data_IF_475845964993
#
_entry.id   IF_475845964993
#
_cell.length_a   1.000
_cell.length_b   1.000
_cell.length_c   1.000
_cell.angle_alpha   90.00
_cell.angle_beta   90.00
_cell.angle_gamma   90.00
#
_symmetry.space_group_name_H-M   'P 1'
#
loop_
_entity.id
_entity.type
_entity.pdbx_description
1 polymer ?
#
# COMPACT_ATOMS: atom_id res chain seq x y z
N UNK A 1 27.48 -4.74 -9.65
CA UNK A 1 26.13 -4.28 -9.90
C UNK A 1 25.38 -4.40 -8.81
N UNK A 2 25.00 -3.82 -8.07
CA UNK A 2 24.44 -4.27 -7.13
C UNK A 2 22.58 -5.04 -7.40
N UNK A 3 22.29 -6.23 -7.14
CA UNK A 3 20.75 -6.41 -7.44
C UNK A 3 19.85 -5.91 -7.28
N UNK A 4 19.35 -5.32 -7.71
CA UNK A 4 17.66 -4.71 -7.18
C UNK A 4 16.94 -5.91 -7.79
N UNK A 5 16.77 -6.14 -6.41
CA UNK A 5 15.65 -6.78 -5.84
C UNK A 5 14.26 -6.48 -5.46
N UNK A 6 13.32 -6.36 -7.16
CA UNK A 6 11.93 -6.20 -6.90
C UNK A 6 10.91 -7.35 -6.51
N UNK A 7 10.08 -7.11 -5.79
CA UNK A 7 9.55 -8.71 -5.59
C UNK A 7 8.46 -7.71 -4.28
N UNK A 8 7.94 -8.50 -3.58
CA UNK A 8 6.88 -8.25 -2.53
C UNK A 8 7.70 -7.22 -1.64
N UNK A 9 6.59 -6.64 -1.60
CA UNK A 9 7.04 -5.25 -0.57
C UNK A 9 6.36 -4.95 0.94
N UNK A 10 5.29 -4.50 0.71
CA UNK A 10 4.22 -4.34 1.57
C UNK A 10 2.88 -4.88 2.27
N UNK A 11 3.05 -5.76 3.06
CA UNK A 11 2.10 -6.64 3.69
C UNK A 11 0.81 -5.74 4.98
N UNK A 12 -0.16 -6.40 4.59
CA UNK A 12 -1.22 -5.75 5.89
C UNK A 12 -2.05 -7.11 6.15
N UNK A 13 -2.08 -7.93 7.40
CA UNK A 13 -3.30 -9.01 7.94
C UNK A 13 -4.13 -9.02 8.28
N UNK A 14 -5.04 -9.36 7.65
CA UNK A 14 -6.86 -8.86 8.30
C UNK A 14 -7.08 -10.41 8.98
N UNK A 15 -6.60 -9.72 10.41
CA UNK A 15 -7.29 -10.86 11.78
C UNK A 15 -8.91 -11.63 11.49
N UNK A 16 -9.52 -10.82 10.92
CA UNK A 16 -11.21 -11.29 10.48
C UNK A 16 -11.20 -12.40 10.05
N UNK A 17 -10.13 -12.18 8.63
CA UNK A 17 -10.91 -12.93 7.94
C UNK A 17 -9.30 -14.06 7.76
N UNK A 18 -7.91 -13.57 8.53
CA UNK A 18 -7.12 -14.99 8.25
C UNK A 18 -6.77 -14.75 6.78
N UNK A 19 -6.08 -13.16 6.72
CA UNK A 19 -5.82 -13.31 4.95
C UNK A 19 -4.62 -12.00 5.05
N UNK A 20 -3.53 -12.62 4.58
CA UNK A 20 -2.59 -12.31 4.29
C UNK A 20 -2.37 -11.07 3.42
N UNK A 21 -2.73 -9.72 2.74
CA UNK A 21 -2.36 -9.37 1.71
C UNK A 21 -0.90 -8.54 1.22
N UNK A 22 -0.43 -8.77 0.02
CA UNK A 22 0.95 -8.60 -0.50
C UNK A 22 1.05 -7.93 -1.45
N UNK A 23 1.72 -6.72 -0.99
CA UNK A 23 1.73 -5.90 -2.25
C UNK A 23 3.15 -6.47 -3.46
N UNK A 24 3.11 -6.67 -4.39
CA UNK A 24 4.07 -7.07 -5.34
C UNK A 24 4.50 -5.61 -6.64
N UNK A 25 5.71 -5.03 -6.28
CA UNK A 25 6.26 -3.85 -6.22
C UNK A 25 6.38 -4.12 -8.65
N UNK A 26 6.67 -5.45 -9.48
CA UNK A 26 6.86 -5.52 -10.24
C UNK A 26 5.43 -5.95 -10.88
N UNK A 27 4.87 -6.53 -10.18
CA UNK A 27 3.37 -7.20 -10.89
C UNK A 27 2.05 -6.05 -11.06
N UNK A 28 2.58 -4.69 -10.56
CA UNK A 28 1.83 -3.92 -10.10
C UNK A 28 0.33 -4.22 -9.53
N UNK A 29 0.64 -5.12 -8.16
CA UNK A 29 -0.77 -5.95 -8.14
C UNK A 29 -0.29 -6.38 -6.66
N UNK A 30 -1.52 -6.77 -6.10
CA UNK A 30 -1.98 -6.41 -4.61
C UNK A 30 -2.23 -8.56 -4.61
N UNK A 31 -1.98 -9.14 -3.85
CA UNK A 31 -1.96 -10.75 -4.06
C UNK A 31 -3.17 -10.85 -2.46
N UNK A 32 -3.79 -11.90 -1.66
CA UNK A 32 -4.50 -12.11 -0.92
C UNK A 32 -4.21 -13.66 -0.49
N UNK A 33 -3.58 -14.62 0.40
CA UNK A 33 -2.88 -15.48 0.93
C UNK A 33 -4.17 -15.65 2.20
N UNK A 34 -5.26 -16.35 1.76
CA UNK A 34 -6.09 -17.13 2.29
C UNK A 34 -5.56 -17.75 3.93
N UNK A 35 -6.09 -18.13 4.86
CA UNK A 35 -5.52 -18.85 5.73
C UNK A 35 -4.25 -18.56 6.46
N UNK A 36 -3.51 -17.56 6.38
CA UNK A 36 -2.01 -17.30 6.33
C UNK A 36 -1.87 -17.34 7.61
N UNK A 37 -2.14 -17.23 8.81
CA UNK A 37 -2.28 -17.39 10.15
C UNK A 37 -2.31 -18.49 11.09
N UNK A 38 -2.98 -19.54 10.06
CA UNK A 38 -3.43 -21.36 10.88
C UNK A 38 -2.37 -22.01 10.13
N UNK A 39 -1.99 -21.78 8.64
CA UNK A 39 -0.68 -22.77 7.82
C UNK A 39 0.36 -22.91 8.20
N UNK A 40 0.73 -24.06 8.15
CA UNK A 40 2.07 -24.43 8.30
C UNK A 40 2.94 -24.47 7.06
N UNK A 41 2.56 -24.48 5.85
CA UNK A 41 2.79 -25.13 4.79
C UNK A 41 2.75 -23.76 3.63
N UNK A 42 3.39 -23.92 2.59
CA UNK A 42 3.67 -22.96 1.65
C UNK A 42 1.96 -22.79 0.67
N UNK A 43 1.67 -21.34 0.80
CA UNK A 43 0.46 -20.94 0.21
C UNK A 43 0.35 -20.83 -1.42
N UNK A 44 1.79 -20.63 -1.61
CA UNK A 44 2.05 -20.43 -3.34
C UNK A 44 2.15 -18.51 -3.13
N UNK A 45 1.52 -18.47 -4.46
CA UNK A 45 1.61 -16.43 -4.75
C UNK A 45 0.57 -15.86 -3.95
N UNK A 46 -0.48 -16.76 -4.26
CA UNK A 46 -2.09 -16.29 -3.42
C UNK A 46 -2.72 -16.10 -4.94
N UNK A 47 -3.97 -15.31 -4.60
CA UNK A 47 -4.94 -14.70 -5.68
C UNK A 47 -4.54 -13.55 -5.73
N UNK A 48 -4.76 -13.04 -6.81
CA UNK A 48 -5.28 -11.47 -7.53
C UNK A 48 -6.17 -11.05 -6.86
N UNK A 49 -6.14 -10.08 -6.12
CA UNK A 49 -7.03 -8.85 -5.16
C UNK A 49 -7.26 -7.64 -6.70
N UNK A 50 -6.45 -6.92 -6.75
CA UNK A 50 -6.38 -5.84 -7.37
C UNK A 50 -4.73 -5.97 -8.29
N UNK A 51 -4.97 -5.28 -9.66
CA UNK A 51 -4.55 -5.28 -10.46
C UNK A 51 -4.73 -4.19 -11.33
N UNK A 52 -4.01 -2.97 -11.47
CA UNK A 52 -4.94 -1.73 -12.39
C UNK A 52 -3.68 -1.06 -12.41
N UNK A 53 -3.03 -1.12 -14.00
CA UNK A 53 -2.14 -0.15 -14.42
C UNK A 53 -1.93 1.10 -14.67
N UNK A 54 -3.67 1.82 -14.57
CA UNK A 54 -3.75 3.06 -14.60
C UNK A 54 -3.53 3.74 -13.25
N UNK A 55 -3.66 3.21 -11.94
CA UNK A 55 -3.03 3.49 -10.91
C UNK A 55 -2.38 2.74 -9.37
N UNK A 56 -2.19 1.96 -10.26
CA UNK A 56 -0.83 0.79 -9.47
C UNK A 56 0.07 0.75 -10.63
N UNK A 57 0.96 1.38 -9.77
CA UNK A 57 3.05 1.41 -10.00
C UNK A 57 3.88 1.18 -9.08
N UNK A 58 4.15 0.09 -9.31
CA UNK A 58 5.35 0.04 -8.04
C UNK A 58 5.03 -0.10 -6.64
N UNK A 59 3.68 -0.29 -6.40
CA UNK A 59 3.58 -0.69 -4.77
C UNK A 59 4.48 -0.96 -3.66
N UNK A 60 4.33 -0.50 -2.46
CA UNK A 60 5.14 -0.30 -1.58
C UNK A 60 4.31 -0.98 -0.20
N UNK A 61 4.38 0.18 0.58
CA UNK A 61 4.10 0.16 1.69
C UNK A 61 2.47 -0.39 1.86
N UNK A 62 1.44 -1.44 2.10
CA UNK A 62 0.83 -1.34 2.13
C UNK A 62 -0.43 -1.45 3.91
N UNK A 63 -1.56 -0.94 4.03
CA UNK A 63 -2.06 -0.79 5.38
C UNK A 63 -3.53 -0.94 5.70
N UNK A 64 -4.31 -1.31 6.30
CA UNK A 64 -5.95 -1.21 6.05
C UNK A 64 -6.22 0.52 6.78
N UNK A 65 -7.22 1.19 6.36
CA UNK A 65 -7.71 2.66 6.67
C UNK A 65 -8.82 2.08 7.27
N UNK A 66 -9.04 3.02 8.51
CA UNK A 66 -10.17 2.88 9.60
C UNK A 66 -11.55 2.60 9.09
N UNK A 67 -11.68 2.69 7.93
CA UNK A 67 -13.13 2.43 6.94
C UNK A 67 -13.09 1.00 6.42
N UNK A 68 -11.72 0.55 6.90
CA UNK A 68 -11.42 -1.51 6.51
C UNK A 68 -11.24 -1.32 4.90
N UNK A 69 -11.14 -0.34 4.30
CA UNK A 69 -10.19 -0.27 2.96
C UNK A 69 -8.43 -0.47 3.20
N UNK A 70 -8.05 -1.02 1.67
CA UNK A 70 -6.88 -0.84 1.78
C UNK A 70 -6.08 0.36 1.54
N UNK A 71 -4.66 1.04 2.16
CA UNK A 71 -4.09 1.30 1.11
C UNK A 71 -2.88 1.17 1.07
N UNK A 72 -2.69 1.91 -0.08
CA UNK A 72 -1.13 1.47 -0.83
C UNK A 72 -0.17 2.27 -1.01
N UNK A 73 0.99 2.61 -0.58
CA UNK A 73 2.39 3.10 -1.33
C UNK A 73 2.38 3.18 -2.37
N UNK A 74 2.27 3.76 -3.65
CA UNK A 74 2.16 3.90 -4.73
C UNK A 74 3.40 4.72 -5.63
N UNK A 75 4.48 4.15 -6.14
CA UNK A 75 5.11 4.93 -6.70
C UNK A 75 6.15 5.09 -6.58
N UNK A 76 6.56 3.45 -6.80
CA UNK A 76 8.44 3.08 -6.83
C UNK A 76 8.61 3.92 -8.04
N UNK A 77 9.77 5.01 -7.83
CA UNK A 77 10.75 5.67 -9.71
C UNK A 77 11.41 5.33 -9.98
N UNK A 78 12.03 3.98 -9.97
CA UNK A 78 12.69 3.22 -10.82
C UNK A 78 11.15 2.67 -11.92
N UNK A 79 10.21 2.48 -11.16
CA UNK A 79 9.08 1.31 -12.02
C UNK A 79 7.83 2.28 -12.35
N UNK A 80 7.64 3.43 -11.44
CA UNK A 80 6.11 4.60 -11.70
C UNK A 80 7.45 5.23 -12.86
N UNK A 81 6.49 5.29 -14.21
CA UNK A 81 6.91 6.71 -15.30
C UNK A 81 6.01 7.35 -15.44
N UNK A 82 4.56 7.43 -15.12
CA UNK A 82 3.59 8.49 -15.11
C UNK A 82 4.36 9.56 -14.39
N UNK A 83 4.72 10.83 -15.17
CA UNK A 83 5.06 12.04 -14.59
C UNK A 83 3.89 12.99 -14.21
N UNK A 84 2.78 12.32 -14.64
CA UNK A 84 1.58 12.91 -14.24
C UNK A 84 0.55 12.53 -13.08
N UNK A 85 0.92 11.80 -12.17
CA UNK A 85 0.83 11.11 -10.96
C UNK A 85 1.83 10.74 -10.28
N UNK A 86 2.30 11.78 -9.36
CA UNK A 86 3.27 12.14 -8.61
C UNK A 86 2.44 11.15 -7.38
N UNK A 87 3.68 10.51 -6.53
CA UNK A 87 3.52 9.75 -5.20
C UNK A 87 2.55 9.76 -4.80
N UNK A 88 1.42 8.53 -5.11
CA UNK A 88 0.39 8.14 -4.82
C UNK A 88 0.56 7.52 -3.61
N UNK A 89 -1.13 7.69 -2.89
CA UNK A 89 -1.40 6.91 -2.17
C UNK A 89 -2.64 6.12 -3.02
N UNK A 90 -2.93 4.95 -3.23
CA UNK A 90 -4.35 4.67 -3.99
C UNK A 90 -5.06 3.73 -2.94
N UNK A 91 -6.52 4.00 -2.87
CA UNK A 91 -7.71 3.31 -1.67
C UNK A 91 -7.91 2.50 -2.57
N UNK A 92 -8.14 0.78 -2.13
CA UNK A 92 -9.29 0.78 -3.18
C UNK A 92 -9.93 -0.76 -1.54
N UNK A 93 -10.82 -1.46 -2.02
CA UNK A 93 -11.74 -2.54 -1.29
C UNK A 93 -10.60 -3.32 -1.17
N UNK A 94 -11.48 -4.03 -0.09
CA UNK A 94 -10.66 -5.97 0.10
C UNK A 94 -10.74 -6.66 -0.80
N UNK A 95 -11.87 -5.97 -1.63
CA UNK A 95 -12.79 -6.88 -2.90
C UNK A 95 -11.73 -6.46 -4.33
N UNK A 96 -11.29 -5.48 -4.05
CA UNK A 96 -10.62 -5.35 -5.75
C UNK A 96 -11.06 -4.00 -6.22
N UNK A 97 -11.89 -3.23 -5.60
CA UNK A 97 -12.31 -2.18 -6.59
C UNK A 97 -11.69 -0.83 -6.06
N UNK A 98 -11.03 -0.14 -7.01
CA UNK A 98 -10.45 1.00 -6.95
C UNK A 98 -10.84 1.70 -6.08
N UNK A 99 -11.12 3.08 -5.35
CA UNK A 99 -11.62 3.63 -4.15
C UNK A 99 -11.54 5.35 -4.59
N UNK A 100 -9.88 5.64 -4.44
CA UNK A 100 -9.62 6.75 -4.81
C UNK A 100 -8.11 6.97 -4.91
N UNK A 101 -7.46 7.82 -5.16
CA UNK A 101 -5.66 8.29 -4.60
C UNK A 101 -5.70 9.13 -4.37
N UNK A 102 -4.44 9.42 -3.57
CA UNK A 102 -3.89 10.90 -3.17
C UNK A 102 -2.94 11.30 -3.16
N UNK A 103 -2.42 12.49 -3.91
CA UNK A 103 -1.32 12.71 -3.71
C UNK A 103 -0.67 13.48 -2.53
N UNK A 104 0.87 12.74 -2.06
CA UNK A 104 1.13 13.41 -0.98
C UNK A 104 2.57 14.68 -1.23
N UNK A 105 2.78 14.75 -2.72
CA UNK A 105 3.89 15.14 -2.53
C UNK A 105 3.72 15.30 -4.60
N UNK A 106 4.37 16.63 -4.96
CA UNK A 106 4.74 16.58 -6.81
C UNK A 106 5.68 15.47 -6.69
N UNK A 107 6.62 15.53 -6.01
CA UNK A 107 7.74 14.49 -6.84
C UNK A 107 7.10 12.85 -7.06
N UNK A 108 7.83 12.11 -8.12
CA UNK A 108 7.69 10.83 -8.18
C UNK A 108 8.42 9.88 -7.07
N UNK A 109 7.57 8.41 -6.34
CA UNK A 109 8.30 7.89 -5.63
C UNK A 109 8.21 8.73 -4.51
N UNK A 110 7.45 9.28 -3.77
CA UNK A 110 7.80 9.61 -2.79
C UNK A 110 6.83 8.95 -1.76
N UNK A 111 6.13 8.62 -2.12
CA UNK A 111 5.35 7.59 -1.02
C UNK A 111 5.98 6.16 -0.98
N UNK A 112 6.83 5.76 0.47
CA UNK A 112 7.16 4.71 0.48
C UNK A 112 6.73 3.61 1.41
N UNK A 113 6.33 4.16 2.45
CA UNK A 113 5.79 3.97 3.89
C UNK A 113 4.87 4.58 4.21
N UNK A 114 3.53 3.74 4.91
CA UNK A 114 2.54 4.30 5.64
C UNK A 114 2.26 3.36 6.91
N UNK A 115 1.31 4.13 8.10
CA UNK A 115 1.20 3.67 9.00
C UNK A 115 -0.20 4.19 9.68
N UNK A 116 -0.85 3.50 10.41
CA UNK A 116 -2.06 4.25 11.12
C UNK A 116 -2.26 3.80 12.18
N UNK A 117 -2.46 4.51 13.26
CA UNK A 117 -3.09 4.37 14.69
C UNK A 117 -3.73 5.06 15.31
N UNK A 118 -4.90 4.33 16.23
CA UNK A 118 -5.60 5.12 17.07
C UNK A 118 -5.25 5.22 18.05
N UNK A 119 -4.99 7.54 18.49
CA UNK A 119 -4.66 7.72 19.80
C UNK A 119 -5.52 8.44 20.29
N UNK A 120 -5.93 7.42 21.10
CA UNK A 120 -7.67 8.13 22.13
C UNK A 120 -8.04 8.59 21.35
N UNK A 121 -8.62 7.63 20.39
CA UNK A 121 -9.96 8.20 19.49
C UNK A 121 -9.29 9.33 18.49
N UNK A 122 -8.49 9.49 18.43
CA UNK A 122 -7.65 10.28 17.20
C UNK A 122 -6.88 9.62 16.21
N UNK A 123 -7.22 8.80 15.15
CA UNK A 123 -6.70 8.78 14.43
C UNK A 123 -5.47 8.91 13.38
N UNK A 124 -4.45 8.76 13.68
CA UNK A 124 -3.23 9.29 13.23
C UNK A 124 -2.60 8.18 12.19
N UNK A 125 -2.30 9.56 11.25
CA UNK A 125 -1.49 8.92 9.58
C UNK A 125 -0.14 9.15 9.53
N UNK A 126 0.73 8.46 9.17
CA UNK A 126 2.12 8.53 9.06
C UNK A 126 2.47 7.91 7.42
N UNK A 127 3.24 9.28 7.07
CA UNK A 127 3.79 8.47 5.69
C UNK A 127 5.49 8.80 5.55
N UNK A 128 6.14 8.09 4.68
CA UNK A 128 7.30 7.73 4.94
C UNK A 128 7.41 8.87 3.51
N UNK A 129 8.16 9.46 2.98
CA UNK A 129 8.71 10.48 1.77
C UNK A 129 9.75 10.07 1.64
N UNK A 130 10.09 9.19 0.68
CA UNK A 130 11.91 8.44 0.58
C UNK A 130 12.56 9.69 -0.13
N UNK A 131 11.94 11.05 -1.42
CA UNK A 131 12.24 11.64 -2.63
C UNK A 131 12.80 12.93 -1.04
N UNK A 132 12.18 13.56 -0.31
CA UNK A 132 12.64 14.35 0.69
C UNK A 132 13.37 13.43 2.33
N UNK A 133 13.37 12.64 1.88
CA UNK A 133 13.97 11.98 3.04
C UNK A 133 13.35 12.24 4.27
N UNK A 134 11.74 12.06 4.39
CA UNK A 134 11.01 12.80 5.66
C UNK A 134 9.92 11.91 5.97
N UNK A 135 9.43 11.96 7.74
CA UNK A 135 8.38 11.29 7.64
C UNK A 135 7.39 12.52 8.38
N UNK A 136 6.39 12.66 7.47
CA UNK A 136 5.33 13.03 7.94
C UNK A 136 4.13 12.44 8.90
N UNK A 137 3.45 12.67 9.32
CA UNK A 137 2.66 12.52 10.54
C UNK A 137 1.37 13.63 10.63
N UNK A 138 0.26 12.65 10.47
CA UNK A 138 -1.12 13.94 10.16
C UNK A 138 -2.19 13.17 11.19
N UNK A 139 -2.84 14.21 11.77
CA UNK A 139 -3.80 14.15 12.61
C UNK A 139 -5.28 13.86 11.30
N UNK A 140 -5.89 12.99 11.63
CA UNK A 140 -6.92 12.34 10.82
C UNK A 140 -8.08 12.99 11.37
N UNK A 141 -8.93 14.04 10.64
CA UNK A 141 -10.75 14.26 10.95
C UNK A 141 -11.48 12.69 10.47
N UNK A 142 -12.23 13.06 11.15
CA UNK A 142 -13.16 11.97 10.69
C UNK A 142 -13.84 11.41 9.29
N UNK A 143 -13.95 12.71 8.97
CA UNK A 143 -14.41 12.53 7.11
C UNK A 143 -13.02 12.06 6.21
N UNK A 144 -11.82 11.34 6.88
CA UNK A 144 -10.68 11.60 5.61
C UNK A 144 -10.40 10.61 4.88
N UNK A 145 -10.69 8.92 5.89
CA UNK A 145 -10.99 7.69 5.31
C UNK A 145 -12.72 7.12 5.10
#
# INVERSE_FOLDING_TARGET
MAAVVVGPAGLAYDTSRDTLFVASEMDDTIFALRHAGRTQSSLGTGSVVYQDKAHLHGPLGLIFAPNGNLLVANADPMVSQDPNEPSEIVEFTRSGRFVRQYSVDPNLGSAFALGIEDRNGTQVFAYVDDFLSTCTILNLSSATF
#
